data_IF_835021437605
#
_entry.id   IF_835021437605
#
_cell.length_a   1.000
_cell.length_b   1.000
_cell.length_c   1.000
_cell.angle_alpha   90.00
_cell.angle_beta   90.00
_cell.angle_gamma   90.00
#
_symmetry.space_group_name_H-M   'P 1'
#
loop_
_entity.id
_entity.type
_entity.pdbx_description
1 polymer ?
#
# COMPACT_ATOMS: atom_id res chain seq x y z
N UNK A 1 -52.60 19.55 15.00
CA UNK A 1 -51.91 19.02 13.64
C UNK A 1 -50.84 19.86 13.65
N UNK A 2 -49.65 19.57 13.65
CA UNK A 2 -48.31 20.42 13.39
C UNK A 2 -48.22 19.86 11.95
N UNK A 3 -47.62 21.11 11.01
CA UNK A 3 -47.09 21.01 9.86
C UNK A 3 -45.87 19.75 9.25
N UNK A 4 -46.08 19.15 8.28
CA UNK A 4 -44.99 18.59 7.45
C UNK A 4 -44.45 19.28 6.92
N UNK A 5 -43.00 19.89 7.25
CA UNK A 5 -41.85 20.06 6.54
C UNK A 5 -41.16 19.76 5.33
N UNK A 6 -42.08 20.15 4.03
CA UNK A 6 -41.34 19.59 2.93
C UNK A 6 -39.58 19.88 2.83
N UNK A 7 -38.86 18.31 3.25
CA UNK A 7 -37.25 18.60 2.87
C UNK A 7 -37.63 18.05 1.27
N UNK A 8 -36.76 19.65 0.82
CA UNK A 8 -36.57 20.07 -0.06
C UNK A 8 -35.58 19.17 -0.98
N UNK A 9 -35.47 18.30 -2.11
CA UNK A 9 -34.69 17.55 -2.35
C UNK A 9 -33.38 18.01 -2.64
N UNK A 10 -32.26 17.51 -2.00
CA UNK A 10 -31.12 18.55 -2.30
C UNK A 10 -30.76 18.02 -4.37
N UNK A 11 -29.95 19.05 -5.01
CA UNK A 11 -30.09 18.63 -6.58
C UNK A 11 -28.40 17.56 -6.19
N UNK A 12 -28.83 16.29 -7.17
CA UNK A 12 -28.21 15.70 -7.32
C UNK A 12 -26.48 15.85 -7.74
N UNK A 13 -25.61 16.09 -7.59
CA UNK A 13 -24.62 16.30 -7.96
C UNK A 13 -23.67 15.42 -8.64
N UNK A 14 -22.97 15.42 -10.16
CA UNK A 14 -22.26 14.56 -10.78
C UNK A 14 -21.62 14.06 -9.59
N UNK A 15 -20.99 13.04 -9.95
CA UNK A 15 -20.08 11.99 -9.08
C UNK A 15 -18.62 13.07 -9.82
N UNK A 16 -17.78 13.30 -8.88
CA UNK A 16 -16.54 13.38 -9.45
C UNK A 16 -15.97 12.61 -9.37
N UNK A 17 -14.99 13.08 -11.10
CA UNK A 17 -13.73 11.79 -10.92
C UNK A 17 -12.59 11.64 -10.15
N UNK A 18 -12.34 10.36 -9.76
CA UNK A 18 -11.20 9.94 -9.07
C UNK A 18 -9.84 11.14 -8.71
N UNK A 19 -9.66 11.76 -7.59
CA UNK A 19 -9.13 12.33 -7.38
C UNK A 19 -7.22 12.17 -7.83
N UNK A 20 -6.57 12.50 -8.94
CA UNK A 20 -5.57 12.48 -8.98
C UNK A 20 -4.66 13.02 -7.71
N UNK A 21 -3.71 11.89 -7.20
CA UNK A 21 -3.23 11.60 -6.12
C UNK A 21 -1.98 12.37 -6.54
N UNK A 22 -1.39 11.87 -8.03
CA UNK A 22 0.20 12.04 -8.59
C UNK A 22 -0.54 13.09 -9.02
N UNK A 23 -0.19 14.46 -8.90
CA UNK A 23 -0.89 15.44 -9.52
C UNK A 23 0.73 16.35 -10.60
N UNK A 24 2.01 15.79 -9.71
CA UNK A 24 3.23 15.92 -10.13
C UNK A 24 3.91 14.85 -10.78
N UNK A 25 3.37 13.48 -11.22
CA UNK A 25 3.95 12.46 -11.69
C UNK A 25 5.27 11.87 -10.92
N UNK A 26 5.08 12.23 -9.74
CA UNK A 26 6.37 11.90 -8.82
C UNK A 26 6.66 10.48 -9.01
N UNK A 27 5.80 9.51 -9.43
CA UNK A 27 5.89 8.09 -9.29
C UNK A 27 6.53 7.66 -11.17
N UNK A 28 6.68 8.72 -11.64
CA UNK A 28 7.00 8.36 -13.02
C UNK A 28 8.78 8.79 -13.24
N UNK A 29 9.49 9.35 -11.75
CA UNK A 29 11.04 9.09 -12.00
C UNK A 29 11.49 7.55 -11.23
N UNK A 30 10.58 6.63 -11.30
CA UNK A 30 10.71 5.45 -10.95
C UNK A 30 11.07 5.05 -12.74
N UNK A 31 12.10 4.08 -12.97
CA UNK A 31 12.18 3.84 -14.11
C UNK A 31 11.07 2.39 -14.40
N UNK A 32 10.60 1.83 -15.67
CA UNK A 32 9.96 0.80 -16.39
C UNK A 32 9.55 0.16 -15.26
N UNK A 33 10.68 -1.32 -14.99
CA UNK A 33 9.96 -2.02 -14.24
C UNK A 33 9.91 -1.90 -12.69
N UNK A 34 10.44 -0.56 -12.00
CA UNK A 34 10.14 -0.32 -10.69
C UNK A 34 8.69 0.46 -10.87
N UNK A 35 8.24 1.37 -11.60
CA UNK A 35 6.78 1.07 -12.19
C UNK A 35 5.64 0.66 -11.81
N UNK A 36 5.96 -0.82 -12.71
CA UNK A 36 5.76 -2.13 -13.07
C UNK A 36 5.25 -3.14 -11.40
N UNK A 37 6.25 -2.64 -10.72
CA UNK A 37 5.99 -3.53 -9.33
C UNK A 37 5.22 -2.38 -8.35
N UNK A 38 5.60 -1.03 -8.37
CA UNK A 38 4.19 -0.29 -7.86
C UNK A 38 3.15 -0.38 -8.61
N UNK A 39 2.76 -0.52 -9.54
CA UNK A 39 1.20 -0.90 -10.21
C UNK A 39 0.76 -2.05 -9.35
N UNK A 40 1.88 -3.19 -9.64
CA UNK A 40 1.16 -4.36 -8.72
C UNK A 40 0.95 -4.72 -7.39
N UNK A 41 1.77 -3.45 -6.55
CA UNK A 41 1.66 -3.25 -5.42
C UNK A 41 0.35 -2.75 -5.43
N UNK A 42 -0.31 -1.14 -5.71
CA UNK A 42 -1.48 -1.01 -5.63
C UNK A 42 -2.55 -1.79 -5.95
N UNK A 43 -2.46 -2.51 -7.15
CA UNK A 43 -2.93 -3.59 -7.39
C UNK A 43 -3.49 -4.47 -6.51
N UNK A 44 -2.63 -5.15 -5.58
CA UNK A 44 -2.62 -5.96 -4.53
C UNK A 44 -3.05 -5.28 -3.44
N UNK A 45 -3.00 -4.67 -2.82
CA UNK A 45 -3.48 -3.29 -2.19
C UNK A 45 -4.80 -3.40 -2.08
N UNK A 46 -5.60 -2.80 -3.04
CA UNK A 46 -6.49 -2.85 -3.94
C UNK A 46 -7.57 -4.13 -3.80
N UNK A 47 -7.04 -5.04 -4.41
CA UNK A 47 -7.80 -6.21 -4.95
C UNK A 47 -8.07 -7.30 -3.82
N UNK A 48 -6.70 -7.44 -3.26
CA UNK A 48 -6.40 -8.75 -1.73
C UNK A 48 -6.51 -7.63 -0.02
N UNK A 49 -6.27 -6.58 0.04
CA UNK A 49 -6.05 -5.97 0.96
C UNK A 49 -7.50 -4.95 1.43
N UNK A 50 -7.85 -4.51 0.32
CA UNK A 50 -8.70 -3.92 0.96
C UNK A 50 -10.40 -4.01 1.02
N UNK A 51 -10.31 -5.10 0.34
CA UNK A 51 -11.78 -6.24 0.90
C UNK A 51 -11.96 -6.72 2.18
N UNK A 52 -11.28 -6.97 3.17
CA UNK A 52 -11.10 -7.66 4.09
C UNK A 52 -10.47 -6.75 5.19
N UNK A 53 -9.60 -5.96 5.12
CA UNK A 53 -9.17 -5.22 6.10
C UNK A 53 -9.82 -4.39 6.99
N UNK A 54 -11.03 -3.71 6.57
CA UNK A 54 -12.14 -3.49 7.80
C UNK A 54 -12.36 -4.28 9.17
N UNK A 55 -12.44 -5.83 8.47
CA UNK A 55 -13.03 -6.88 9.46
C UNK A 55 -11.34 -6.76 10.56
N UNK A 56 -10.39 -7.06 10.13
CA UNK A 56 -9.59 -7.31 10.96
C UNK A 56 -8.82 -6.01 11.30
N UNK A 57 -9.43 -4.55 11.16
CA UNK A 57 -9.07 -3.11 11.95
C UNK A 57 -10.28 -3.51 12.96
N UNK A 58 -11.31 -3.87 13.01
CA UNK A 58 -12.41 -3.50 13.91
C UNK A 58 -11.93 -5.17 15.08
N UNK A 59 -11.04 -5.79 14.74
CA UNK A 59 -11.35 -7.13 15.55
C UNK A 59 -9.48 -6.73 16.34
N UNK A 60 -8.78 -5.94 16.14
CA UNK A 60 -7.48 -5.68 16.51
C UNK A 60 -6.69 -6.73 15.97
N UNK A 61 -6.90 -7.57 14.86
CA UNK A 61 -6.27 -8.81 14.09
C UNK A 61 -5.32 -8.50 12.90
N UNK A 62 -4.37 -9.30 12.70
CA UNK A 62 -3.95 -9.35 11.51
C UNK A 62 -4.60 -10.49 10.04
N UNK A 63 -4.39 -9.84 8.99
CA UNK A 63 -4.70 -11.06 7.96
C UNK A 63 -3.60 -11.93 7.70
N UNK A 64 -2.95 -13.05 8.39
CA UNK A 64 -2.41 -13.74 7.94
C UNK A 64 -2.44 -14.62 6.90
N UNK A 65 -3.36 -14.46 6.39
CA UNK A 65 -3.77 -15.60 4.96
C UNK A 65 -3.05 -14.59 4.04
N UNK A 66 -2.95 -13.22 3.85
CA UNK A 66 -2.55 -12.58 2.70
C UNK A 66 -0.63 -13.09 2.69
N UNK A 67 -0.14 -12.96 3.64
CA UNK A 67 0.96 -13.33 3.78
C UNK A 67 1.67 -14.09 2.57
N UNK A 68 1.44 -15.38 2.29
CA UNK A 68 1.81 -16.01 1.16
C UNK A 68 1.79 -15.25 -0.53
N UNK A 69 0.26 -14.50 -0.35
CA UNK A 69 0.35 -13.89 -1.87
C UNK A 69 1.11 -12.67 -1.78
N UNK A 70 1.41 -12.30 -1.02
CA UNK A 70 2.54 -10.82 -0.64
C UNK A 70 3.91 -11.33 -0.71
N UNK A 71 4.23 -12.25 -0.43
CA UNK A 71 5.50 -13.34 -0.64
C UNK A 71 5.80 -13.10 -1.93
N UNK A 72 4.64 -13.61 -3.00
CA UNK A 72 4.68 -13.67 -4.45
C UNK A 72 4.47 -12.60 -4.87
N UNK A 73 4.48 -11.55 -4.27
CA UNK A 73 4.28 -9.90 -4.92
C UNK A 73 5.89 -9.68 -5.02
N UNK A 74 7.07 -10.15 -4.64
CA UNK A 74 8.32 -10.43 -4.23
C UNK A 74 8.94 -8.87 -4.21
N UNK A 75 8.06 -7.98 -3.10
CA UNK A 75 8.40 -7.10 -2.46
C UNK A 75 9.35 -6.78 -1.09
N UNK A 76 10.07 -7.92 -0.87
CA UNK A 76 11.24 -8.48 0.39
C UNK A 76 12.17 -7.89 -0.44
N UNK A 77 12.89 -7.16 0.46
CA UNK A 77 14.28 -6.46 0.73
C UNK A 77 14.37 -5.39 -0.79
N UNK A 78 13.55 -4.70 -0.69
CA UNK A 78 13.84 -3.60 -1.69
C UNK A 78 14.51 -2.65 -1.09
N UNK A 79 15.32 -2.10 -2.05
CA UNK A 79 16.55 -1.20 -1.44
C UNK A 79 17.82 -2.40 -1.09
N UNK A 80 17.76 -3.61 -0.98
CA UNK A 80 18.88 -4.10 -0.61
C UNK A 80 19.10 -5.52 -1.69
N UNK A 81 20.74 -5.73 -2.00
CA UNK A 81 21.22 -6.43 -3.06
C UNK A 81 21.62 -7.81 -2.64
N UNK A 82 21.42 -8.75 -3.27
CA UNK A 82 22.12 -10.01 -2.92
C UNK A 82 21.08 -10.47 -2.44
N UNK A 83 21.26 -11.46 -1.52
CA UNK A 83 20.57 -12.70 -0.09
C UNK A 83 19.35 -12.84 -1.30
N UNK A 84 18.73 -13.07 -2.33
CA UNK A 84 17.81 -13.11 -2.39
C UNK A 84 16.37 -12.14 -2.58
N UNK A 85 16.92 -11.39 -1.95
CA UNK A 85 16.49 -9.98 -2.06
C UNK A 85 16.01 -9.08 -3.25
N UNK A 86 14.69 -8.44 -3.63
CA UNK A 86 14.31 -8.18 -4.95
C UNK A 86 15.50 -6.71 -5.36
N UNK A 87 16.15 -6.16 -4.44
CA UNK A 87 16.56 -4.93 -4.91
C UNK A 87 16.17 -3.91 -5.35
N UNK A 88 15.61 -3.18 -6.54
CA UNK A 88 15.88 -1.79 -6.82
C UNK A 88 16.16 -0.84 -5.80
N UNK A 89 15.36 0.67 -5.84
CA UNK A 89 15.99 1.52 -5.51
C UNK A 89 15.26 2.02 -4.37
N UNK A 90 15.51 2.94 -3.53
CA UNK A 90 14.87 3.21 -2.29
C UNK A 90 13.93 3.75 -2.47
N UNK A 91 13.91 4.89 -3.48
CA UNK A 91 12.26 5.60 -3.90
C UNK A 91 11.52 4.62 -4.12
N UNK A 92 11.31 3.32 -4.88
CA UNK A 92 10.55 2.55 -5.18
C UNK A 92 10.05 1.73 -4.01
N UNK A 93 11.41 1.56 -2.57
CA UNK A 93 10.52 1.32 -1.23
C UNK A 93 9.38 2.47 -1.03
N UNK A 94 10.17 3.78 -0.65
CA UNK A 94 9.28 4.78 -0.66
C UNK A 94 8.12 4.69 -1.07
N UNK A 95 7.52 4.63 -2.36
CA UNK A 95 6.33 4.72 -3.32
C UNK A 95 5.71 3.61 -2.74
N UNK A 96 6.14 2.49 -2.27
CA UNK A 96 5.56 1.02 -1.89
C UNK A 96 5.18 0.93 -0.84
N UNK A 97 5.41 1.38 0.00
CA UNK A 97 5.27 2.27 1.45
C UNK A 97 3.92 3.04 1.32
N UNK A 98 4.08 4.17 0.43
CA UNK A 98 2.95 4.89 0.70
C UNK A 98 1.73 4.57 -0.56
N UNK A 99 1.75 3.07 -1.09
CA UNK A 99 0.48 2.55 -2.22
C UNK A 99 -0.13 1.64 -0.51
N UNK A 100 0.46 1.06 0.03
CA UNK A 100 0.11 0.41 1.13
C UNK A 100 -0.04 1.25 2.27
N UNK A 101 0.13 2.52 2.92
CA UNK A 101 -0.33 3.14 3.65
C UNK A 101 -1.64 3.68 2.96
N UNK A 102 -1.98 3.90 1.75
CA UNK A 102 -3.66 4.38 0.93
C UNK A 102 -4.30 3.59 1.21
N UNK A 103 -4.02 2.21 1.49
CA UNK A 103 -5.08 1.52 1.96
C UNK A 103 -4.96 0.72 3.05
N UNK A 104 -4.10 0.68 4.22
CA UNK A 104 -4.18 0.61 5.29
C UNK A 104 -2.51 1.01 6.10
N UNK A 105 -2.88 1.47 7.23
CA UNK A 105 -0.98 2.05 7.87
C UNK A 105 -0.74 0.44 8.55
N UNK A 106 -1.69 -0.45 9.00
CA UNK A 106 -1.20 -0.99 9.77
C UNK A 106 -0.40 -2.21 8.96
N UNK A 107 -1.16 -2.52 7.47
CA UNK A 107 -0.41 -3.56 6.94
C UNK A 107 1.35 -2.91 6.33
N UNK A 108 1.09 -1.21 6.34
CA UNK A 108 2.19 -0.65 5.56
C UNK A 108 3.51 -0.49 6.72
N UNK A 109 3.06 -0.12 8.29
CA UNK A 109 3.90 -0.61 9.52
C UNK A 109 4.43 -1.90 9.59
N UNK A 110 3.74 -3.45 9.35
CA UNK A 110 4.51 -4.58 9.52
C UNK A 110 5.36 -4.83 7.70
N UNK A 111 4.88 -4.25 6.35
CA UNK A 111 6.18 -4.00 5.63
C UNK A 111 7.31 -2.76 6.06
N UNK A 112 7.46 -2.04 6.83
CA UNK A 112 8.08 -1.18 7.01
C UNK A 112 8.74 -2.10 7.61
N UNK A 113 8.53 -2.56 8.97
CA UNK A 113 9.25 -3.20 10.22
C UNK A 113 9.87 -4.46 9.76
N UNK A 114 9.19 -4.94 8.97
CA UNK A 114 9.77 -6.74 8.25
C UNK A 114 11.00 -6.12 7.22
N UNK A 115 10.86 -5.18 6.27
CA UNK A 115 11.76 -4.46 5.10
C UNK A 115 12.73 -3.57 5.63
N UNK A 116 12.03 -2.24 6.54
CA UNK A 116 13.07 -1.23 6.76
C UNK A 116 13.77 -1.65 7.84
N UNK A 117 13.30 -2.50 8.79
CA UNK A 117 14.27 -2.21 10.09
C UNK A 117 14.70 -3.91 10.30
N UNK A 118 13.93 -4.54 10.61
CA UNK A 118 14.40 -6.28 10.30
C UNK A 118 15.60 -6.77 9.29
N UNK A 119 14.85 -6.47 8.00
CA UNK A 119 16.33 -7.19 7.36
C UNK A 119 16.51 -6.24 6.95
N UNK A 120 16.49 -4.72 7.32
CA UNK A 120 17.60 -3.57 7.10
C UNK A 120 18.45 -3.86 8.15
N UNK A 121 18.56 -4.02 9.16
CA UNK A 121 19.18 -4.20 10.16
C UNK A 121 20.12 -5.19 10.53
N UNK A 122 19.73 -6.23 10.14
CA UNK A 122 20.60 -7.79 9.54
C UNK A 122 21.54 -7.56 8.02
N UNK A 123 21.03 -6.77 6.82
CA UNK A 123 21.90 -5.63 5.87
C UNK A 123 22.80 -5.03 6.22
N UNK A 124 23.02 -4.40 6.72
CA UNK A 124 23.99 -3.35 7.21
C UNK A 124 24.84 -3.57 8.24
N UNK A 125 24.40 -4.70 9.52
CA UNK A 125 25.20 -4.83 10.29
C UNK A 125 25.12 -6.57 10.72
N UNK A 126 24.69 -7.27 10.24
CA UNK A 126 24.68 -9.13 10.05
C UNK A 126 26.17 -9.07 9.83
N UNK A 127 27.10 -10.26 10.43
CA UNK A 127 27.51 -11.05 9.69
C UNK A 127 27.05 -11.88 7.92
N UNK A 128 28.68 -12.00 7.66
CA UNK A 128 28.13 -13.37 6.57
C UNK A 128 28.17 -14.40 7.16
#
# INVERSE_FOLDING_TARGET
>A
MPAQTQVKERPQHKPLPPPNTDFYEVTETLNAEELALLKQVRAFMKDKVAPVITKYWAEDAFPFELLPAFRELGVGGLGMQGYGCRGGSIRLFGFAQMEMARVDPSFATFFGVHDGLAMGSIYLGGSE
#
